data_IF_326788716061
#
_entry.id   IF_326788716061
#
_cell.length_a   1.000
_cell.length_b   1.000
_cell.length_c   1.000
_cell.angle_alpha   90.00
_cell.angle_beta   90.00
_cell.angle_gamma   90.00
#
_symmetry.space_group_name_H-M   'P 1'
#
loop_
_entity.id
_entity.type
_entity.pdbx_description
1 polymer ?
#
# COMPACT_ATOMS: atom_id res chain seq x y z
N UNK A 1 35.43 -8.19 6.05
CA UNK A 1 35.32 -6.90 5.83
C UNK A 1 33.41 -6.85 5.63
N UNK A 2 32.93 -6.68 7.03
CA UNK A 2 31.54 -5.86 7.41
C UNK A 2 31.18 -4.99 8.24
N UNK A 3 31.79 -3.77 8.01
CA UNK A 3 31.31 -2.77 9.10
C UNK A 3 31.58 -1.23 8.24
N UNK A 4 30.66 -0.50 8.54
CA UNK A 4 30.13 0.29 7.28
C UNK A 4 29.67 0.12 6.29
N UNK A 5 27.93 0.42 5.79
CA UNK A 5 27.54 1.27 4.85
C UNK A 5 26.80 1.98 5.45
N UNK A 6 27.03 3.14 4.50
CA UNK A 6 26.53 4.34 4.85
C UNK A 6 24.98 4.44 4.26
N UNK A 7 23.94 4.50 4.43
CA UNK A 7 22.88 4.77 3.69
C UNK A 7 21.44 5.02 4.61
N UNK A 8 20.17 5.30 4.49
CA UNK A 8 19.46 5.83 4.53
C UNK A 8 18.18 4.62 3.52
N UNK A 9 19.06 3.71 3.99
CA UNK A 9 18.18 2.60 2.81
C UNK A 9 17.81 1.48 3.64
N UNK A 10 16.70 1.44 3.94
CA UNK A 10 15.97 0.01 4.65
C UNK A 10 16.16 -0.68 4.81
N UNK A 11 16.62 -1.93 5.05
CA UNK A 11 17.03 -3.16 4.99
C UNK A 11 15.58 -3.86 4.57
N UNK A 12 14.33 -3.45 4.10
CA UNK A 12 13.19 -4.10 4.16
C UNK A 12 13.10 -4.32 2.54
N UNK A 13 13.40 -3.41 1.84
CA UNK A 13 12.69 -3.68 0.56
C UNK A 13 13.36 -3.86 -0.90
N UNK A 14 14.63 -4.74 -0.57
CA UNK A 14 15.42 -5.12 -1.45
C UNK A 14 15.83 -6.69 -0.62
N UNK A 15 15.03 -7.22 -0.08
CA UNK A 15 14.95 -8.87 0.54
C UNK A 15 14.05 -9.53 -0.82
N UNK A 16 14.62 -10.90 -0.84
CA UNK A 16 13.57 -11.37 -1.55
C UNK A 16 12.37 -11.70 -0.72
N UNK A 17 11.19 -12.07 -0.99
CA UNK A 17 9.84 -12.83 -0.56
C UNK A 17 10.20 -13.61 0.36
N UNK A 18 9.43 -13.96 1.26
CA UNK A 18 9.51 -16.00 1.50
C UNK A 18 8.44 -16.36 0.70
N UNK A 19 8.84 -17.53 0.70
CA UNK A 19 8.01 -18.75 -0.23
C UNK A 19 8.50 -20.02 0.30
N UNK A 20 6.92 -20.15 0.36
CA UNK A 20 6.48 -22.04 0.57
C UNK A 20 5.58 -22.54 -0.54
N UNK A 21 5.58 -23.83 -0.70
CA UNK A 21 4.76 -24.70 -1.16
C UNK A 21 3.07 -24.63 -0.37
N UNK A 22 3.22 -24.15 1.52
CA UNK A 22 1.77 -24.38 1.88
C UNK A 22 1.66 -23.15 2.63
N UNK A 23 0.44 -22.68 2.79
CA UNK A 23 0.21 -21.38 3.74
C UNK A 23 0.66 -21.53 4.97
N UNK A 24 0.69 -22.62 5.79
CA UNK A 24 1.29 -23.00 6.72
C UNK A 24 2.66 -22.57 7.16
N UNK A 25 3.39 -23.57 6.26
CA UNK A 25 4.67 -23.46 6.14
C UNK A 25 5.39 -22.15 5.95
N UNK A 26 4.91 -21.25 4.72
CA UNK A 26 4.81 -19.93 4.85
C UNK A 26 4.76 -18.92 6.18
N UNK A 27 3.64 -19.22 7.02
CA UNK A 27 3.26 -18.79 8.25
C UNK A 27 4.44 -19.28 9.46
N UNK A 28 4.60 -20.24 9.15
CA UNK A 28 6.17 -20.56 10.12
C UNK A 28 7.27 -19.87 9.81
N UNK A 29 7.38 -20.37 8.49
CA UNK A 29 8.52 -18.99 8.15
C UNK A 29 8.38 -17.44 8.61
N UNK A 30 7.11 -17.09 8.26
CA UNK A 30 7.15 -15.86 9.08
C UNK A 30 7.36 -15.50 10.63
N UNK A 31 7.32 -16.65 11.23
CA UNK A 31 6.96 -16.36 12.88
C UNK A 31 5.38 -15.93 13.73
N UNK A 32 4.22 -16.44 12.15
CA UNK A 32 2.94 -15.49 12.29
C UNK A 32 1.97 -17.22 12.79
N UNK A 33 1.35 -17.20 13.45
CA UNK A 33 0.10 -18.13 13.70
C UNK A 33 -0.26 -18.72 12.30
N UNK A 34 0.29 -20.09 12.02
CA UNK A 34 -0.30 -20.96 11.03
C UNK A 34 -1.58 -20.87 10.57
N UNK A 35 -2.22 -21.78 11.91
CA UNK A 35 -3.71 -22.35 11.83
C UNK A 35 -4.63 -20.33 11.44
N UNK A 36 -4.14 -19.61 12.29
CA UNK A 36 -4.82 -18.24 12.06
C UNK A 36 -4.88 -17.55 10.61
N UNK A 37 -3.45 -18.03 10.03
CA UNK A 37 -3.07 -17.79 8.63
C UNK A 37 -3.91 -18.16 7.70
N UNK A 38 -4.37 -20.10 7.53
CA UNK A 38 -4.51 -20.65 7.05
C UNK A 38 -6.17 -20.15 7.01
N UNK A 39 -7.03 -20.26 8.39
CA UNK A 39 -8.25 -19.67 8.09
C UNK A 39 -8.45 -18.05 7.79
N UNK A 40 -7.88 -17.17 7.44
CA UNK A 40 -8.09 -16.00 6.71
C UNK A 40 -7.96 -15.99 5.49
N UNK A 41 -6.90 -17.09 4.90
CA UNK A 41 -6.85 -17.15 3.59
C UNK A 41 -7.79 -17.77 3.02
N UNK A 42 -8.31 -18.83 3.69
CA UNK A 42 -9.24 -19.37 3.43
C UNK A 42 -10.91 -18.68 3.76
N UNK A 43 -10.58 -17.85 4.46
CA UNK A 43 -11.83 -17.04 4.09
C UNK A 43 -12.15 -16.04 3.09
N UNK A 44 -11.11 -15.35 3.02
CA UNK A 44 -10.46 -15.11 1.73
C UNK A 44 -11.06 -15.31 0.36
N UNK A 45 -10.81 -16.23 0.49
CA UNK A 45 -10.49 -17.57 -0.96
C UNK A 45 -12.08 -17.68 -1.14
N UNK A 46 -13.02 -17.70 -0.25
CA UNK A 46 -14.18 -18.46 0.00
C UNK A 46 -15.78 -17.50 -0.41
N UNK A 47 -14.84 -16.46 -0.61
CA UNK A 47 -15.25 -14.79 -0.34
C UNK A 47 -15.05 -14.25 -1.75
N UNK A 48 -14.25 -14.51 -2.52
CA UNK A 48 -14.41 -14.51 -3.75
C UNK A 48 -15.07 -14.83 -4.82
N UNK A 49 -15.99 -14.07 -5.54
CA UNK A 49 -17.04 -14.31 -6.92
C UNK A 49 -16.14 -15.38 -7.92
N UNK A 50 -16.82 -15.77 -8.91
CA UNK A 50 -16.06 -16.71 -10.20
C UNK A 50 -15.88 -15.33 -11.17
N UNK A 51 -16.44 -14.13 -11.33
CA UNK A 51 -15.90 -13.19 -12.41
C UNK A 51 -14.55 -13.65 -12.54
N UNK A 52 -14.35 -13.33 -14.09
CA UNK A 52 -12.70 -13.36 -14.17
C UNK A 52 -12.05 -12.44 -14.12
N UNK A 53 -10.85 -12.22 -14.25
CA UNK A 53 -9.86 -11.60 -13.48
C UNK A 53 -9.53 -10.71 -14.89
N UNK A 54 -10.02 -9.39 -14.70
CA UNK A 54 -9.09 -8.46 -15.72
C UNK A 54 -8.20 -7.34 -15.10
N UNK A 55 -6.87 -7.07 -14.96
CA UNK A 55 -5.95 -6.18 -14.56
C UNK A 55 -6.35 -4.85 -15.14
N UNK A 56 -6.50 -4.88 -16.31
CA UNK A 56 -6.74 -3.97 -17.49
C UNK A 56 -8.21 -2.66 -17.00
N UNK A 57 -9.07 -3.18 -16.04
CA UNK A 57 -9.86 -2.86 -15.66
C UNK A 57 -10.62 -2.69 -14.77
N UNK A 58 -12.13 -2.03 -14.10
CA UNK A 58 -12.31 -2.71 -13.03
C UNK A 58 -13.76 -4.02 -13.29
N UNK A 59 -13.19 -4.47 -13.02
CA UNK A 59 -13.31 -6.55 -13.47
C UNK A 59 -14.47 -6.79 -12.69
N UNK A 60 -15.30 -6.29 -11.20
CA UNK A 60 -16.22 -6.71 -10.40
C UNK A 60 -15.72 -7.55 -9.85
N UNK A 61 -14.66 -8.81 -9.71
CA UNK A 61 -14.41 -9.89 -9.02
C UNK A 61 -14.01 -9.30 -7.75
N UNK A 62 -14.98 -9.74 -7.16
CA UNK A 62 -14.71 -8.82 -5.63
C UNK A 62 -14.81 -9.77 -4.82
N UNK A 63 -14.87 -9.72 -3.41
CA UNK A 63 -15.26 -10.31 -2.26
C UNK A 63 -16.39 -9.93 -1.40
N UNK A 64 -17.00 -10.90 -1.32
CA UNK A 64 -18.37 -10.41 -0.11
C UNK A 64 -18.20 -10.73 1.49
N UNK A 65 -18.85 -10.57 2.77
CA UNK A 65 -18.87 -10.98 3.71
C UNK A 65 -17.77 -10.93 4.49
N UNK A 66 -16.50 -10.08 4.23
CA UNK A 66 -15.52 -9.49 4.70
C UNK A 66 -15.43 -8.38 5.27
N UNK A 67 -14.83 -8.09 6.09
CA UNK A 67 -15.18 -6.56 7.28
C UNK A 67 -14.93 -5.92 6.17
N UNK A 68 -13.64 -6.00 5.89
CA UNK A 68 -13.49 -4.98 4.55
C UNK A 68 -13.18 -5.82 2.76
N UNK A 69 -14.71 -5.47 2.20
CA UNK A 69 -15.20 -6.06 1.09
C UNK A 69 -14.08 -5.41 -0.14
N UNK A 70 -13.49 -6.43 -1.33
CA UNK A 70 -12.89 -5.46 -2.46
C UNK A 70 -13.77 -5.57 -3.49
N UNK A 71 -14.09 -4.72 -3.77
CA UNK A 71 -14.97 -4.40 -5.33
C UNK A 71 -14.53 -5.09 -6.24
N UNK A 72 -13.50 -4.99 -6.68
CA UNK A 72 -12.58 -5.67 -8.16
C UNK A 72 -11.06 -6.31 -7.31
N UNK A 73 -10.90 -7.45 -8.41
CA UNK A 73 -9.49 -8.13 -8.33
C UNK A 73 -8.59 -8.55 -7.29
N UNK A 74 -10.44 -9.13 -6.80
CA UNK A 74 -10.13 -10.16 -6.02
C UNK A 74 -10.04 -11.57 -6.68
N UNK A 75 -8.91 -12.01 -6.54
CA UNK A 75 -8.52 -13.84 -6.94
C UNK A 75 -8.05 -14.41 -5.75
N UNK A 76 -8.73 -15.68 -5.88
CA UNK A 76 -8.47 -16.02 -4.70
C UNK A 76 -6.80 -16.84 -4.69
N UNK A 77 -6.34 -17.24 -3.51
CA UNK A 77 -4.76 -17.61 -3.33
C UNK A 77 -4.81 -18.72 -2.98
N UNK A 78 -4.55 -19.62 -4.19
CA UNK A 78 -4.70 -21.01 -3.67
C UNK A 78 -3.71 -22.07 -4.71
N UNK A 79 -2.71 -21.60 -5.36
CA UNK A 79 -1.76 -21.91 -6.55
C UNK A 79 -0.69 -21.84 -5.87
N UNK A 80 0.03 -22.80 -5.48
CA UNK A 80 1.62 -22.27 -4.79
C UNK A 80 2.61 -22.06 -5.97
N UNK A 81 3.64 -21.68 -5.77
CA UNK A 81 4.35 -21.97 -4.48
C UNK A 81 3.31 -20.07 -4.11
N UNK A 82 3.22 -19.89 -2.78
CA UNK A 82 2.80 -18.95 -2.16
C UNK A 82 3.99 -17.86 -1.35
N UNK A 83 3.76 -17.02 -1.87
CA UNK A 83 4.94 -15.72 -1.36
C UNK A 83 4.39 -14.66 -0.10
N UNK A 84 5.51 -13.89 0.45
CA UNK A 84 5.12 -13.35 1.74
C UNK A 84 5.83 -11.73 1.41
N UNK A 85 5.73 -10.94 1.22
CA UNK A 85 6.65 -9.53 1.84
C UNK A 85 6.27 -8.93 2.58
N UNK A 86 7.73 -8.72 3.61
CA UNK A 86 7.17 -7.97 4.88
C UNK A 86 7.11 -6.56 4.56
N UNK A 87 5.53 -5.85 4.73
CA UNK A 87 5.66 -4.73 4.68
C UNK A 87 5.55 -3.97 5.60
N UNK A 88 6.13 -2.22 6.01
CA UNK A 88 5.77 -1.86 7.19
C UNK A 88 5.15 -0.19 6.88
N UNK A 89 4.83 0.46 7.53
CA UNK A 89 4.51 1.80 7.05
C UNK A 89 5.62 2.97 7.24
N UNK A 90 5.51 3.72 5.97
CA UNK A 90 6.71 4.63 6.10
C UNK A 90 5.90 5.89 5.43
N UNK A 91 6.47 7.01 5.61
CA UNK A 91 6.54 8.76 5.68
C UNK A 91 6.02 8.67 3.64
N UNK A 92 5.02 8.53 3.04
CA UNK A 92 5.00 8.57 2.09
C UNK A 92 5.05 10.26 1.22
N UNK A 93 4.22 11.43 1.85
CA UNK A 93 4.34 12.81 1.60
C UNK A 93 4.08 13.49 2.64
N UNK A 94 4.82 14.75 2.75
CA UNK A 94 3.74 15.86 3.77
C UNK A 94 2.53 16.15 3.23
N UNK A 95 1.50 16.44 4.32
CA UNK A 95 0.18 17.14 4.13
C UNK A 95 0.54 18.57 4.31
N UNK A 96 1.37 19.36 5.38
CA UNK A 96 1.39 20.88 5.39
C UNK A 96 2.76 21.08 4.17
N UNK A 97 2.58 22.03 4.05
CA UNK A 97 3.24 23.17 2.51
C UNK A 97 3.03 24.98 2.75
N UNK A 98 3.00 25.21 1.66
CA UNK A 98 2.67 26.53 1.48
C UNK A 98 1.45 26.88 1.07
N UNK A 99 0.68 27.77 1.78
CA UNK A 99 -0.80 28.64 1.52
C UNK A 99 -0.94 28.70 0.14
N UNK A 100 -1.63 28.34 -0.65
CA UNK A 100 -2.43 28.62 -2.13
C UNK A 100 -3.54 29.02 -2.18
N UNK A 101 -4.04 30.34 -3.16
CA UNK A 101 -5.29 30.10 -3.58
C UNK A 101 -5.31 28.85 -4.94
N UNK A 102 -6.84 29.13 -5.61
CA UNK A 102 -7.08 28.32 -6.71
C UNK A 102 -6.29 28.41 -7.81
N UNK A 103 -5.83 29.78 -7.76
CA UNK A 103 -4.79 29.93 -9.10
C UNK A 103 -3.17 29.51 -8.80
N UNK A 104 -2.91 28.62 -7.73
CA UNK A 104 -1.49 28.26 -7.22
C UNK A 104 -0.56 29.47 -6.84
N UNK A 105 -1.50 30.72 -6.40
CA UNK A 105 -0.41 31.50 -5.84
C UNK A 105 -0.37 31.80 -4.53
N UNK A 106 0.96 31.64 -4.18
CA UNK A 106 1.54 31.40 -2.76
C UNK A 106 0.78 33.08 -2.02
N UNK A 107 0.41 32.68 -0.91
CA UNK A 107 -0.33 33.56 0.21
C UNK A 107 0.34 33.96 0.99
N UNK A 108 0.15 34.93 1.68
CA UNK A 108 1.30 35.91 2.36
C UNK A 108 0.48 35.62 3.79
N UNK A 109 1.24 35.71 5.06
CA UNK A 109 1.17 35.48 6.41
C UNK A 109 -0.55 36.23 6.34
N UNK A 110 -1.03 36.82 5.60
CA UNK A 110 -2.18 38.23 5.52
C UNK A 110 -3.20 37.35 4.29
N UNK A 111 -2.88 36.63 4.13
CA UNK A 111 -3.80 35.53 3.03
C UNK A 111 -3.66 36.54 1.45
N UNK A 112 -2.88 37.60 1.34
CA UNK A 112 -2.54 38.46 0.20
C UNK A 112 -1.70 37.54 -0.93
N UNK A 113 -2.12 37.29 -2.16
CA UNK A 113 -1.21 37.12 -3.59
C UNK A 113 0.08 37.76 -3.14
N UNK A 114 1.04 37.14 -3.30
CA UNK A 114 2.54 37.14 -3.30
C UNK A 114 2.75 37.45 -5.09
N UNK A 115 2.89 38.77 -5.22
CA UNK A 115 3.14 38.61 -7.14
C UNK A 115 4.33 38.17 -7.59
N UNK A 116 3.86 37.55 -8.49
CA UNK A 116 5.58 36.88 -9.19
C UNK A 116 5.68 35.74 -8.38
N UNK A 117 4.87 34.60 -7.64
CA UNK A 117 5.30 33.67 -7.01
C UNK A 117 4.05 32.53 -7.11
N UNK A 118 4.54 31.23 -7.10
CA UNK A 118 3.38 30.35 -7.73
C UNK A 118 3.89 28.56 -7.20
N UNK A 119 3.41 28.19 -6.08
CA UNK A 119 3.75 26.61 -5.90
C UNK A 119 2.73 25.92 -5.99
N UNK A 120 3.27 24.61 -6.69
CA UNK A 120 1.98 23.36 -6.88
C UNK A 120 2.91 22.27 -6.63
N UNK A 121 1.68 20.71 -6.95
CA UNK A 121 2.82 19.51 -5.99
C UNK A 121 2.73 19.16 -4.66
N UNK A 122 3.35 18.32 -4.36
CA UNK A 122 3.85 18.56 -3.05
C UNK A 122 3.89 19.64 -1.91
N UNK A 123 4.52 20.33 -2.57
CA UNK A 123 4.98 21.61 -2.01
C UNK A 123 3.78 22.70 -1.07
N UNK A 124 2.78 22.40 -1.89
CA UNK A 124 1.26 22.78 -1.34
C UNK A 124 1.11 22.24 -0.04
N UNK A 125 -0.10 23.08 0.70
CA UNK A 125 -0.35 22.74 2.02
C UNK A 125 -1.60 22.29 1.68
N UNK A 126 -2.23 20.88 1.80
CA UNK A 126 -3.50 20.28 1.35
C UNK A 126 -4.40 20.33 2.31
N UNK A 127 -4.08 21.09 3.59
CA UNK A 127 -4.81 21.55 4.27
C UNK A 127 -5.30 23.09 4.41
N UNK A 128 -4.79 23.87 3.45
CA UNK A 128 -5.58 25.47 2.90
C UNK A 128 -6.38 25.54 2.33
N UNK A 129 -7.34 25.17 2.32
CA UNK A 129 -8.56 25.87 1.50
C UNK A 129 -8.86 27.62 1.59
#
# INVERSE_FOLDING_TARGET
LKRFRLGWVYDTTDQEPEKADTIHDLAIKLGIDSDALEKTVKKFNIACNDKPFDLMKLDGKATKVLTSEKSNWANPIDTPPFYAYPVTAHLTFTYGGIRTNTDAQVLSTNGIPIPGLWVVGELTGLFYN
#
